data_IF_304656245484
#
_entry.id   IF_304656245484
#
_cell.length_a   1.000
_cell.length_b   1.000
_cell.length_c   1.000
_cell.angle_alpha   90.00
_cell.angle_beta   90.00
_cell.angle_gamma   90.00
#
_symmetry.space_group_name_H-M   'P 1'
#
loop_
_entity.id
_entity.type
_entity.pdbx_description
1 polymer ?
#
# COMPACT_ATOMS: atom_id res chain seq x y z
N UNK A 1 -5.42 -23.90 -0.98
CA UNK A 1 -4.87 -23.05 0.01
C UNK A 1 -4.97 -24.12 1.17
N UNK A 2 -3.86 -24.46 1.88
CA UNK A 2 -3.70 -25.56 2.83
C UNK A 2 -3.37 -25.02 4.32
N UNK A 3 -4.03 -25.38 5.14
CA UNK A 3 -3.34 -24.93 6.81
C UNK A 3 -2.49 -24.29 6.89
N UNK A 4 -0.91 -25.14 6.59
CA UNK A 4 0.26 -25.05 6.66
C UNK A 4 0.50 -23.76 5.64
N UNK A 5 0.09 -23.51 4.46
CA UNK A 5 0.55 -22.44 4.22
C UNK A 5 -0.10 -20.85 4.86
N UNK A 6 -1.70 -21.26 5.09
CA UNK A 6 -2.28 -19.76 5.78
C UNK A 6 -1.35 -19.38 6.74
N UNK A 7 -0.49 -20.49 8.01
CA UNK A 7 -0.25 -20.37 8.63
C UNK A 7 1.18 -19.56 8.26
N UNK A 8 1.99 -20.12 7.34
CA UNK A 8 2.92 -19.14 6.99
C UNK A 8 2.79 -17.95 6.46
N UNK A 9 1.63 -18.23 5.57
CA UNK A 9 1.16 -15.96 5.65
C UNK A 9 0.83 -15.63 6.30
N UNK A 10 0.43 -15.93 7.77
CA UNK A 10 0.30 -15.49 9.12
C UNK A 10 1.40 -15.12 9.87
N UNK A 11 2.43 -15.81 9.84
CA UNK A 11 4.01 -15.57 10.16
C UNK A 11 4.31 -14.57 9.72
N UNK A 12 4.57 -14.26 8.53
CA UNK A 12 5.17 -13.40 7.39
C UNK A 12 3.93 -11.66 7.70
N UNK A 13 3.10 -11.80 7.50
CA UNK A 13 2.08 -10.69 8.33
C UNK A 13 2.67 -10.09 9.54
N UNK A 14 2.93 -11.03 10.57
CA UNK A 14 3.17 -10.84 11.91
C UNK A 14 4.75 -9.95 12.07
N UNK A 15 5.34 -11.20 11.91
CA UNK A 15 7.04 -10.59 11.43
C UNK A 15 7.07 -9.38 10.37
N UNK A 16 6.30 -8.79 9.52
CA UNK A 16 6.26 -7.44 9.34
C UNK A 16 5.18 -6.42 9.81
N UNK A 17 4.94 -6.71 10.94
CA UNK A 17 4.37 -5.91 12.00
C UNK A 17 2.73 -5.33 11.63
N UNK A 18 2.59 -6.16 10.43
CA UNK A 18 1.47 -5.78 9.44
C UNK A 18 0.02 -6.44 10.61
N UNK A 19 0.34 -7.57 11.26
CA UNK A 19 -1.05 -7.82 11.99
C UNK A 19 -0.62 -8.33 13.91
N UNK A 20 -1.00 -8.56 14.78
CA UNK A 20 -0.90 -9.30 15.56
C UNK A 20 -1.80 -10.27 15.73
N UNK A 21 -1.17 -11.83 16.76
CA UNK A 21 -1.15 -12.70 16.76
C UNK A 21 -1.72 -13.29 18.60
N UNK A 22 -2.67 -13.91 18.84
CA UNK A 22 -2.75 -14.25 20.00
C UNK A 22 -3.28 -15.86 19.50
N UNK A 23 -3.01 -16.79 20.90
CA UNK A 23 -3.47 -18.01 20.62
C UNK A 23 -3.91 -18.48 21.66
N UNK A 24 -5.34 -18.96 21.89
CA UNK A 24 -6.23 -19.18 23.07
C UNK A 24 -6.19 -20.83 23.16
N UNK A 25 -5.87 -21.59 23.06
CA UNK A 25 -6.54 -23.18 22.94
C UNK A 25 -5.77 -23.65 21.91
N UNK A 26 -6.84 -24.26 21.29
CA UNK A 26 -6.81 -24.42 19.37
C UNK A 26 -7.25 -23.41 18.87
N UNK A 27 -7.39 -22.23 19.16
CA UNK A 27 -8.03 -20.85 18.16
C UNK A 27 -6.37 -20.22 17.81
N UNK A 28 -6.10 -19.46 17.16
CA UNK A 28 -5.47 -18.15 16.78
C UNK A 28 -6.34 -16.88 16.75
N UNK A 29 -6.51 -16.07 17.28
CA UNK A 29 -6.96 -14.67 16.72
C UNK A 29 -6.01 -13.71 16.36
N UNK A 30 -6.25 -13.11 15.15
CA UNK A 30 -5.51 -12.48 14.07
C UNK A 30 -6.18 -10.83 14.53
N UNK A 31 -5.48 -9.86 14.46
CA UNK A 31 -5.78 -8.68 14.26
C UNK A 31 -5.07 -8.02 13.58
N UNK A 32 -5.58 -6.78 12.73
CA UNK A 32 -4.54 -6.15 11.61
C UNK A 32 -4.11 -4.76 12.51
N UNK A 33 -2.69 -4.65 12.51
CA UNK A 33 -2.25 -3.42 13.08
C UNK A 33 -2.43 -2.35 11.94
N UNK A 34 -3.21 -1.36 12.38
CA UNK A 34 -3.33 0.21 11.64
C UNK A 34 -2.39 0.59 11.74
N UNK A 35 -1.55 1.18 12.78
CA UNK A 35 -0.26 1.40 12.91
C UNK A 35 0.49 1.83 12.13
N UNK A 36 0.48 0.13 11.55
CA UNK A 36 1.76 -0.34 10.56
C UNK A 36 1.35 0.18 8.87
N UNK A 37 0.48 0.39 8.52
CA UNK A 37 -0.51 0.66 7.66
C UNK A 37 -0.61 2.14 7.28
N UNK A 38 0.03 3.22 8.31
CA UNK A 38 0.24 4.34 7.76
C UNK A 38 1.60 4.50 7.35
N UNK A 39 2.48 3.45 7.14
CA UNK A 39 3.62 3.72 6.90
C UNK A 39 3.58 3.80 4.99
N UNK A 40 2.77 2.66 4.52
CA UNK A 40 2.34 2.14 3.50
C UNK A 40 1.76 3.48 2.59
N UNK A 41 0.20 4.17 3.58
CA UNK A 41 -0.25 4.72 3.02
C UNK A 41 0.55 6.48 2.65
N UNK A 42 1.62 6.77 3.25
CA UNK A 42 2.39 7.52 3.57
C UNK A 42 3.28 7.70 2.76
N UNK A 43 3.52 6.37 2.29
CA UNK A 43 4.68 5.88 1.09
C UNK A 43 3.74 6.26 -0.51
N UNK A 44 2.34 5.41 -0.63
CA UNK A 44 1.48 5.75 -1.41
C UNK A 44 0.84 7.11 -2.03
N UNK A 45 0.63 8.22 -0.95
CA UNK A 45 0.42 8.82 -0.82
C UNK A 45 1.61 9.74 -1.47
N UNK A 46 2.83 9.75 -1.32
CA UNK A 46 3.92 10.79 -1.60
C UNK A 46 4.32 10.48 -3.03
N UNK A 47 4.19 8.92 -3.54
CA UNK A 47 4.41 8.54 -4.80
C UNK A 47 3.14 8.57 -5.97
N UNK A 48 2.08 8.79 -5.68
CA UNK A 48 0.94 9.35 -6.08
C UNK A 48 1.36 10.88 -6.58
N UNK A 49 1.41 11.63 -5.21
CA UNK A 49 1.58 13.23 -5.90
C UNK A 49 2.90 13.72 -6.71
N UNK A 50 3.80 12.76 -7.03
CA UNK A 50 5.33 12.93 -7.48
C UNK A 50 4.62 12.44 -9.53
N UNK A 51 3.97 11.62 -9.29
CA UNK A 51 3.05 10.98 -10.38
C UNK A 51 2.04 12.14 -10.83
N UNK A 52 1.43 13.07 -10.05
CA UNK A 52 -0.13 13.60 -10.75
C UNK A 52 1.26 15.16 -10.71
N UNK A 53 2.18 15.52 -10.11
CA UNK A 53 2.97 16.57 -10.15
C UNK A 53 3.91 16.70 -12.17
N UNK A 54 3.94 15.02 -12.60
CA UNK A 54 4.42 14.83 -13.54
C UNK A 54 3.59 15.30 -14.70
N UNK A 55 2.62 14.20 -14.74
CA UNK A 55 1.30 14.33 -15.68
C UNK A 55 0.25 15.74 -15.72
N UNK A 56 0.31 16.43 -14.69
CA UNK A 56 -0.10 18.28 -14.62
C UNK A 56 0.81 18.56 -15.77
N UNK A 57 2.41 18.63 -15.28
CA UNK A 57 3.08 19.12 -16.35
C UNK A 57 2.55 18.91 -17.79
N UNK A 58 2.62 17.68 -17.89
CA UNK A 58 2.96 16.75 -19.54
C UNK A 58 0.98 17.39 -20.00
N UNK A 59 0.32 17.57 -18.98
CA UNK A 59 -1.31 18.03 -19.51
C UNK A 59 -0.43 19.87 -19.95
N UNK A 60 0.19 20.45 -19.22
CA UNK A 60 0.55 21.47 -19.55
C UNK A 60 1.24 22.16 -20.84
N UNK A 61 2.36 21.24 -21.11
CA UNK A 61 2.97 21.08 -22.31
C UNK A 61 2.50 21.12 -23.43
N UNK A 62 1.55 19.82 -23.58
CA UNK A 62 0.33 19.52 -24.68
C UNK A 62 -0.39 20.45 -25.21
N UNK A 63 -1.04 21.31 -24.03
CA UNK A 63 -1.99 22.76 -24.59
C UNK A 63 -1.22 23.69 -24.62
N UNK A 64 -0.20 24.19 -24.35
CA UNK A 64 1.01 25.27 -25.10
C UNK A 64 1.04 24.77 -26.33
N UNK A 65 1.81 22.99 -26.84
CA UNK A 65 1.71 23.50 -28.18
C UNK A 65 1.08 23.29 -28.97
N UNK A 66 -0.72 23.11 -28.79
CA UNK A 66 -1.89 22.98 -29.40
C UNK A 66 -1.95 24.56 -29.89
N UNK A 67 -1.82 25.47 -28.46
CA UNK A 67 -1.94 26.77 -29.20
C UNK A 67 -1.02 27.61 -29.82
N UNK A 68 0.16 26.82 -30.11
CA UNK A 68 1.22 27.68 -30.64
C UNK A 68 0.85 26.80 -32.26
N UNK A 69 0.10 25.85 -32.32
CA UNK A 69 -0.13 25.48 -34.08
C UNK A 69 -1.26 26.20 -34.87
N UNK A 70 -2.08 26.32 -33.38
CA UNK A 70 -3.07 27.53 -34.38
C UNK A 70 -2.62 28.86 -34.66
#
# INVERSE_FOLDING_TARGET
MSLAAVVQHIQILEESGLIKTQKIGRVRSCKVETNSLELIENWVYQRRKFWERNLDRLGEFLEKKEKEKK
#
